data_IF_059371992562
#
_entry.id   IF_059371992562
#
_cell.length_a   1.000
_cell.length_b   1.000
_cell.length_c   1.000
_cell.angle_alpha   90.00
_cell.angle_beta   90.00
_cell.angle_gamma   90.00
#
_symmetry.space_group_name_H-M   'P 1'
#
loop_
_entity.id
_entity.type
_entity.pdbx_description
1 polymer ?
#
# COMPACT_ATOMS: atom_id res chain seq x y z
N UNK A 1 -12.67 7.35 5.67
CA UNK A 1 -13.06 6.28 6.58
C UNK A 1 -13.37 4.47 6.07
N UNK A 2 -13.63 4.78 5.04
CA UNK A 2 -14.08 2.89 4.64
C UNK A 2 -12.78 2.22 4.42
N UNK A 3 -11.41 2.89 4.59
CA UNK A 3 -10.11 1.91 3.93
C UNK A 3 -9.37 1.37 4.94
N UNK A 4 -9.67 2.51 6.03
CA UNK A 4 -9.63 1.59 7.43
C UNK A 4 -10.13 0.38 7.90
N UNK A 5 -11.46 0.52 8.00
CA UNK A 5 -11.78 -0.94 8.36
C UNK A 5 -11.73 -2.23 6.84
N UNK A 6 -11.83 -1.48 5.83
CA UNK A 6 -11.33 -2.75 4.77
C UNK A 6 -9.96 -3.18 5.01
N UNK A 7 -8.89 -2.46 5.44
CA UNK A 7 -7.39 -2.45 5.89
C UNK A 7 -7.36 -3.61 6.88
N UNK A 8 -8.10 -3.47 7.67
CA UNK A 8 -8.44 -4.47 8.98
C UNK A 8 -9.50 -5.69 8.54
N UNK A 9 -10.17 -5.48 7.86
CA UNK A 9 -11.45 -6.49 7.88
C UNK A 9 -11.02 -7.81 6.46
N UNK A 10 -10.26 -7.09 5.36
CA UNK A 10 -9.70 -7.82 4.26
C UNK A 10 -8.73 -6.64 3.35
N UNK A 11 -7.67 -6.48 4.46
CA UNK A 11 -6.18 -5.81 3.96
C UNK A 11 -5.60 -6.37 3.01
N UNK A 12 -5.71 -8.33 2.11
CA UNK A 12 -5.26 -8.39 0.98
C UNK A 12 -6.16 -8.05 -0.11
N UNK A 13 -7.22 -7.71 -0.16
CA UNK A 13 -8.63 -6.82 -1.08
C UNK A 13 -8.35 -5.92 -1.04
N UNK A 14 -7.77 -5.23 -0.43
CA UNK A 14 -7.24 -3.79 -0.42
C UNK A 14 -6.35 -3.37 -0.86
N UNK A 15 -5.14 -4.18 -0.71
CA UNK A 15 -3.51 -4.25 -1.42
C UNK A 15 -4.16 -4.85 -3.03
N UNK A 16 -5.01 -5.86 -3.25
CA UNK A 16 -4.95 -5.69 -4.52
C UNK A 16 -5.55 -4.33 -5.50
N UNK A 17 -6.50 -3.90 -4.57
CA UNK A 17 -6.86 -2.67 -5.58
C UNK A 17 -5.86 -1.41 -5.67
N UNK A 18 -5.58 -1.25 -4.55
CA UNK A 18 -4.26 -0.98 -4.64
C UNK A 18 -3.10 -0.78 -5.85
N UNK A 19 -2.81 -1.91 -5.57
CA UNK A 19 -2.17 -2.32 -6.99
C UNK A 19 -2.21 -2.12 -8.29
N UNK A 20 -4.05 -2.30 -8.04
CA UNK A 20 -4.67 -1.94 -9.71
C UNK A 20 -4.21 -0.23 -9.65
N UNK A 21 -4.85 0.26 -8.70
CA UNK A 21 -4.65 1.83 -8.85
C UNK A 21 -3.29 2.04 -9.65
N UNK A 22 -2.03 1.37 -9.15
CA UNK A 22 -0.80 1.55 -9.47
C UNK A 22 -0.39 1.01 -11.21
N UNK A 23 -1.59 0.42 -11.87
CA UNK A 23 -1.64 -0.55 -13.13
C UNK A 23 -0.96 -1.67 -12.78
N UNK A 24 -1.03 -2.57 -11.72
CA UNK A 24 -0.26 -4.05 -11.49
C UNK A 24 -2.45 -5.03 -11.07
N UNK A 25 -1.53 -6.21 -11.87
CA UNK A 25 -2.50 -6.88 -12.14
C UNK A 25 -3.15 -7.70 -10.15
N UNK A 26 -4.46 -7.20 -10.04
CA UNK A 26 -4.70 -8.35 -8.57
C UNK A 26 -4.65 -10.05 -8.94
N UNK A 27 -4.75 -10.18 -10.21
CA UNK A 27 -4.60 -11.99 -10.21
C UNK A 27 -3.35 -11.97 -10.00
N UNK A 28 -2.17 -11.84 -10.43
CA UNK A 28 -0.52 -11.83 -10.38
C UNK A 28 -0.73 -11.70 -9.00
N UNK A 29 -1.32 -10.11 -8.27
CA UNK A 29 -1.23 -10.44 -6.97
C UNK A 29 -1.29 -11.20 -5.61
N UNK A 30 -2.15 -11.98 -6.43
CA UNK A 30 -2.77 -12.95 -5.29
C UNK A 30 -2.50 -14.76 -5.12
N UNK A 31 -1.92 -14.45 -7.01
CA UNK A 31 -1.50 -15.66 -7.79
C UNK A 31 -0.41 -16.55 -6.62
N UNK A 32 0.79 -14.75 -6.09
CA UNK A 32 2.08 -15.18 -5.90
C UNK A 32 1.43 -14.93 -4.02
N UNK A 33 0.96 -14.76 -3.54
CA UNK A 33 1.04 -14.36 -2.17
C UNK A 33 1.27 -12.91 -2.10
N UNK A 34 1.73 -11.92 -2.77
CA UNK A 34 1.60 -10.30 -2.88
C UNK A 34 0.64 -9.62 -1.99
N UNK A 35 -0.49 -10.10 -2.17
CA UNK A 35 -1.50 -9.38 -1.52
C UNK A 35 -1.54 -8.95 0.14
N UNK A 36 -0.55 -10.00 0.26
CA UNK A 36 -0.48 -10.25 1.71
C UNK A 36 1.33 -10.13 1.71
N UNK A 37 2.10 -9.99 1.19
CA UNK A 37 3.11 -9.63 1.60
C UNK A 37 3.91 -8.61 2.20
N UNK A 38 4.26 -8.57 3.04
CA UNK A 38 4.72 -6.98 3.77
C UNK A 38 5.94 -6.76 2.55
N UNK A 39 6.54 -7.62 1.71
CA UNK A 39 7.50 -6.56 0.89
C UNK A 39 7.21 -6.02 -0.28
N UNK A 40 5.80 -6.30 -0.54
CA UNK A 40 4.97 -5.91 -1.56
C UNK A 40 4.86 -4.40 -1.24
N UNK A 41 3.97 -3.89 0.00
CA UNK A 41 3.61 -3.01 0.99
C UNK A 41 4.58 -2.47 0.99
N UNK A 42 5.65 -2.35 1.24
CA UNK A 42 7.30 -1.64 1.27
C UNK A 42 7.63 -1.22 -0.24
N UNK A 43 7.73 -1.92 -1.25
CA UNK A 43 8.03 -1.69 -2.30
C UNK A 43 6.80 -0.75 -3.06
N UNK A 44 5.70 -1.17 -2.76
CA UNK A 44 4.64 0.37 -3.60
C UNK A 44 4.46 1.40 -2.45
N UNK A 45 4.97 1.85 -0.80
CA UNK A 45 5.27 2.91 -0.48
C UNK A 45 6.47 3.29 -0.61
N UNK A 46 7.30 2.57 -0.68
CA UNK A 46 8.87 3.36 -1.16
C UNK A 46 8.90 3.69 -2.94
N UNK A 47 7.79 3.25 -3.30
CA UNK A 47 8.01 3.77 -4.85
C UNK A 47 7.11 5.79 -4.85
N UNK A 48 5.65 5.46 -4.37
CA UNK A 48 4.81 6.12 -3.82
C UNK A 48 5.62 7.81 -3.30
N UNK A 49 6.23 7.16 -2.25
CA UNK A 49 7.06 8.17 -1.33
C UNK A 49 8.59 9.01 -2.26
N UNK A 50 9.11 8.06 -3.77
CA UNK A 50 10.01 8.72 -4.13
C UNK A 50 9.19 9.19 -5.28
N UNK A 51 8.01 8.91 -5.99
CA UNK A 51 7.84 9.50 -7.17
C UNK A 51 7.09 11.18 -6.58
N UNK A 52 6.56 10.92 -5.29
CA UNK A 52 5.62 12.47 -4.60
C UNK A 52 6.54 13.24 -3.70
N UNK A 53 7.87 12.76 -3.86
CA UNK A 53 8.56 13.51 -2.39
C UNK A 53 8.19 13.61 -1.61
N UNK A 54 7.84 12.12 -0.80
CA UNK A 54 7.23 12.32 0.24
C UNK A 54 8.52 12.33 1.69
N UNK A 55 8.77 13.03 2.30
CA UNK A 55 9.90 13.07 3.11
C UNK A 55 9.67 12.09 4.31
N UNK A 56 11.04 11.22 4.68
CA UNK A 56 11.20 9.68 5.19
C UNK A 56 12.18 9.14 4.93
N UNK A 57 12.32 7.66 5.73
CA UNK A 57 13.40 7.08 5.12
C UNK A 57 12.96 5.18 5.05
N UNK A 58 13.28 5.02 3.91
CA UNK A 58 13.53 3.51 3.70
C UNK A 58 13.80 2.45 5.23
N UNK A 59 14.08 2.60 5.99
CA UNK A 59 14.35 1.81 7.29
C UNK A 59 13.30 2.33 8.12
N UNK A 60 12.91 3.44 8.09
CA UNK A 60 11.26 3.45 8.85
C UNK A 60 9.69 2.95 8.16
N UNK A 61 10.23 2.93 6.60
CA UNK A 61 9.28 2.28 5.85
C UNK A 61 9.04 0.50 5.66
N UNK A 62 10.27 0.44 6.08
CA UNK A 62 10.48 -1.08 6.18
C UNK A 62 10.13 -1.43 7.50
N UNK A 63 10.39 -0.47 8.60
CA UNK A 63 9.96 -1.33 9.93
C UNK A 63 8.16 -1.05 10.23
N UNK A 64 7.45 -0.11 9.17
CA UNK A 64 6.30 0.13 9.39
C UNK A 64 5.78 -0.93 8.70
N UNK A 65 6.29 -1.61 7.60
CA UNK A 65 5.46 -2.44 6.34
C UNK A 65 5.84 -3.97 6.78
N UNK A 66 7.22 -4.44 7.57
CA UNK A 66 7.65 -5.85 7.89
C UNK A 66 8.00 -6.08 8.94
N UNK A 67 8.29 -4.70 9.75
CA UNK A 67 8.61 -5.00 11.08
C UNK A 67 7.34 -5.51 12.48
N UNK A 68 6.12 -5.72 12.51
CA UNK A 68 5.48 -5.96 13.63
C UNK A 68 3.98 -6.68 12.73
N UNK A 69 3.61 -7.93 13.34
CA UNK A 69 2.38 -8.39 13.27
C UNK A 69 1.22 -7.81 14.03
N UNK A 70 1.34 -6.78 14.14
CA UNK A 70 0.14 -6.33 14.74
C UNK A 70 -0.13 -4.69 14.30
N UNK A 71 -1.55 -4.60 14.33
CA UNK A 71 -1.76 -2.88 13.87
C UNK A 71 -1.43 -1.75 12.65
N UNK A 72 -0.29 -1.39 12.62
CA UNK A 72 0.79 -0.36 12.02
C UNK A 72 0.73 -0.98 10.27
N UNK A 73 0.63 -1.95 9.87
CA UNK A 73 0.31 -2.92 8.59
C UNK A 73 -0.90 -2.43 7.76
N UNK A 74 -1.70 -2.59 8.64
CA UNK A 74 -3.03 -1.94 8.16
C UNK A 74 -3.04 -0.64 7.78
N UNK A 75 -2.80 0.06 9.08
CA UNK A 75 -2.70 1.75 8.81
C UNK A 75 -2.09 2.03 8.02
N UNK A 76 -0.70 1.68 7.75
CA UNK A 76 0.15 1.96 6.46
C UNK A 76 -0.40 1.62 4.86
N UNK A 77 -1.16 0.28 5.38
CA UNK A 77 -1.48 0.06 3.69
C UNK A 77 -3.05 1.00 3.48
N UNK A 78 -3.98 1.39 4.53
CA UNK A 78 -5.07 2.22 4.70
C UNK A 78 -4.77 3.57 4.10
N UNK A 79 -3.29 4.06 4.82
CA UNK A 79 -2.39 5.35 4.45
C UNK A 79 -2.17 5.57 2.91
N UNK A 80 -1.11 4.59 2.40
CA UNK A 80 -0.96 4.31 0.97
C UNK A 80 -2.41 4.56 0.02
N UNK A 81 -3.50 3.28 0.69
CA UNK A 81 -4.71 4.03 -0.28
C UNK A 81 -5.10 5.13 -0.77
N UNK A 82 -5.15 5.83 0.88
CA UNK A 82 -5.54 7.01 0.47
C UNK A 82 -4.45 8.45 -0.52
N UNK A 83 -3.08 7.79 -0.05
CA UNK A 83 -2.17 8.77 -1.01
C UNK A 83 -2.79 8.58 -2.61
N UNK A 84 -2.28 7.35 -2.74
CA UNK A 84 -2.58 7.10 -4.02
C UNK A 84 -3.94 7.19 -4.56
N UNK A 85 -4.97 7.33 -3.93
CA UNK A 85 -6.13 7.88 -4.18
C UNK A 85 -6.44 9.18 -4.80
N UNK A 86 -5.59 9.97 -3.54
CA UNK A 86 -5.52 11.57 -4.13
C UNK A 86 -4.92 11.68 -5.42
N UNK A 87 -3.21 11.28 -5.02
CA UNK A 87 -2.79 11.49 -6.28
C UNK A 87 -3.69 11.14 -7.95
N UNK A 88 -3.98 9.91 -7.72
CA UNK A 88 -4.91 9.36 -9.33
C UNK A 88 -6.06 10.74 -9.21
N UNK A 89 -6.58 11.27 -8.34
CA UNK A 89 -7.46 12.41 -8.28
C UNK A 89 -7.25 13.77 -8.71
N UNK A 90 -5.84 14.09 -8.80
CA UNK A 90 -5.32 14.91 -8.25
C UNK A 90 -4.34 15.46 -10.08
N UNK A 91 -3.54 14.13 -10.48
CA UNK A 91 -2.62 13.89 -11.45
C UNK A 91 -3.24 13.19 -12.85
N UNK A 92 -4.51 12.12 -12.67
CA UNK A 92 -4.95 11.37 -13.40
C UNK A 92 -4.56 10.38 -13.57
N UNK A 93 -3.17 9.50 -12.93
CA UNK A 93 -2.14 8.90 -12.67
C UNK A 93 -1.68 8.27 -11.83
N UNK A 94 -1.12 7.08 -11.40
CA UNK A 94 -0.16 6.52 -10.23
C UNK A 94 1.28 6.53 -10.52
#
# INVERSE_FOLDING_TARGET
MGSCCLACCCPCCLQCGLAQDMGESCCEACLYNVCCNPGALFGMRVYIRGKENIRGSLCNDFNLTGGCFSCCYCCVLAQLAREVKYIKSTKGYV
#
